data_IF_559007918022
#
_entry.id   IF_559007918022
#
_cell.length_a   1.000
_cell.length_b   1.000
_cell.length_c   1.000
_cell.angle_alpha   90.00
_cell.angle_beta   90.00
_cell.angle_gamma   90.00
#
_symmetry.space_group_name_H-M   'P 1'
#
loop_
_entity.id
_entity.type
_entity.pdbx_description
1 polymer ?
#
# COMPACT_ATOMS: atom_id res chain seq x y z
N UNK A 1 -5.81 -7.86 -10.65
CA UNK A 1 -5.48 -8.41 -8.85
C UNK A 1 -6.75 -7.54 -8.24
N UNK A 2 -7.18 -8.24 -7.06
CA UNK A 2 -8.49 -8.04 -6.24
C UNK A 2 -7.32 -7.44 -4.93
N UNK A 3 -7.98 -6.00 -4.41
CA UNK A 3 -7.16 -5.04 -3.37
C UNK A 3 -8.37 -5.78 -2.09
N UNK A 4 -7.42 -6.13 -0.29
CA UNK A 4 -8.07 -6.38 0.35
C UNK A 4 -8.33 -5.13 0.88
N UNK A 5 -9.63 -4.82 1.18
CA UNK A 5 -10.47 -3.91 2.20
C UNK A 5 -11.26 -4.33 3.24
N UNK A 6 -10.03 -3.70 4.46
CA UNK A 6 -10.04 -4.55 6.01
C UNK A 6 -11.39 -3.88 6.46
N UNK A 7 -12.16 -2.65 5.98
CA UNK A 7 -13.12 -2.45 6.98
C UNK A 7 -14.56 -3.16 6.09
N UNK A 8 -14.36 -4.00 5.37
CA UNK A 8 -15.40 -4.97 4.94
C UNK A 8 -15.08 -6.52 5.34
N UNK A 9 -13.67 -6.76 5.82
CA UNK A 9 -13.13 -8.23 5.44
C UNK A 9 -13.38 -9.06 4.13
N UNK A 10 -13.14 -7.99 3.39
CA UNK A 10 -13.40 -8.83 1.86
C UNK A 10 -12.34 -7.74 1.03
N UNK A 11 -12.24 -8.61 -0.10
CA UNK A 11 -11.37 -8.46 -1.46
C UNK A 11 -12.11 -7.74 -1.97
N UNK A 12 -12.03 -6.57 -3.11
CA UNK A 12 -12.71 -5.75 -4.06
C UNK A 12 -13.62 -6.60 -4.72
N UNK A 13 -14.95 -6.70 -5.36
CA UNK A 13 -15.44 -7.26 -6.20
C UNK A 13 -15.32 -7.51 -7.71
N UNK A 14 -14.74 -6.27 -7.98
CA UNK A 14 -14.20 -6.41 -9.31
C UNK A 14 -12.66 -6.07 -9.39
N UNK A 15 -11.90 -6.34 -10.59
CA UNK A 15 -10.68 -6.50 -10.74
C UNK A 15 -10.01 -4.68 -10.52
N UNK A 16 -9.13 -4.22 -9.78
CA UNK A 16 -8.63 -3.05 -9.42
C UNK A 16 -7.36 -2.58 -8.77
N UNK A 17 -6.24 -3.95 -9.39
CA UNK A 17 -4.82 -3.58 -9.41
C UNK A 17 -4.56 -4.40 -10.20
N UNK A 18 -3.33 -4.16 -10.61
CA UNK A 18 -2.33 -4.31 -11.81
C UNK A 18 -0.93 -4.68 -11.14
N UNK A 19 -0.15 -6.01 -11.80
CA UNK A 19 1.01 -6.58 -11.18
C UNK A 19 1.28 -7.15 -12.46
N UNK A 20 2.75 -7.27 -12.29
CA UNK A 20 3.66 -8.25 -13.26
C UNK A 20 4.25 -9.05 -12.84
N UNK A 21 3.92 -10.90 -13.78
CA UNK A 21 4.45 -11.80 -13.29
C UNK A 21 5.79 -11.31 -14.41
N UNK A 22 7.37 -11.70 -14.00
CA UNK A 22 8.21 -11.82 -14.62
C UNK A 22 9.05 -12.98 -14.31
N UNK A 23 9.24 -13.83 -15.84
CA UNK A 23 10.23 -14.87 -15.84
C UNK A 23 11.89 -14.88 -16.02
N UNK A 24 12.72 -15.10 -15.08
CA UNK A 24 13.84 -15.14 -15.25
C UNK A 24 14.29 -16.50 -15.00
N UNK A 25 15.11 -17.26 -15.69
CA UNK A 25 15.99 -18.54 -15.20
C UNK A 25 14.68 -19.57 -14.84
N UNK A 26 14.19 -19.64 -15.59
CA UNK A 26 12.88 -20.52 -15.10
C UNK A 26 12.16 -20.34 -13.72
N UNK A 27 12.72 -19.43 -13.23
CA UNK A 27 11.82 -19.05 -11.88
C UNK A 27 10.79 -17.95 -12.14
N UNK A 28 8.94 -17.67 -11.68
CA UNK A 28 8.59 -16.64 -12.15
C UNK A 28 8.52 -15.67 -10.82
N UNK A 29 8.68 -14.65 -10.72
CA UNK A 29 8.66 -13.69 -9.92
C UNK A 29 7.35 -13.14 -10.32
N UNK A 30 6.58 -11.98 -8.97
CA UNK A 30 5.59 -11.08 -8.84
C UNK A 30 6.68 -9.86 -8.58
N UNK A 31 6.53 -8.74 -9.66
CA UNK A 31 6.63 -7.39 -9.49
C UNK A 31 5.53 -6.58 -9.68
N UNK A 32 5.43 -5.72 -8.55
CA UNK A 32 4.76 -4.94 -8.35
C UNK A 32 5.15 -3.27 -7.85
N UNK A 33 5.38 -2.30 -8.41
CA UNK A 33 5.85 -1.29 -7.90
C UNK A 33 4.72 0.07 -7.73
N UNK A 34 3.42 -0.15 -7.41
CA UNK A 34 2.40 0.33 -7.98
C UNK A 34 1.48 0.54 -6.88
N UNK A 35 1.63 -0.53 -5.76
CA UNK A 35 0.92 -0.42 -4.68
C UNK A 35 1.27 0.65 -3.54
N UNK A 36 2.67 0.93 -3.40
CA UNK A 36 2.97 1.73 -2.56
C UNK A 36 2.76 1.81 -1.02
N UNK A 37 2.88 2.71 -0.44
CA UNK A 37 2.57 2.52 1.05
C UNK A 37 3.17 1.98 1.68
N UNK A 38 3.18 1.57 2.97
CA UNK A 38 3.61 0.45 4.27
C UNK A 38 3.89 -0.85 3.34
N UNK A 39 2.59 -1.72 2.28
CA UNK A 39 2.88 -2.34 1.91
C UNK A 39 3.61 -2.98 1.02
N UNK A 40 4.43 -1.74 0.02
CA UNK A 40 4.83 -2.04 -1.29
C UNK A 40 6.42 -3.12 -1.39
N UNK A 41 6.46 -3.82 -1.60
CA UNK A 41 7.55 -4.83 -1.88
C UNK A 41 8.73 -4.44 -2.26
N UNK A 42 9.80 -4.15 -1.73
CA UNK A 42 11.49 -3.73 -2.49
C UNK A 42 12.28 -4.72 -3.42
N UNK A 43 11.71 -5.61 -3.22
CA UNK A 43 12.06 -6.67 -4.45
C UNK A 43 11.47 -7.59 -4.99
N UNK A 44 11.43 -8.18 -5.98
CA UNK A 44 10.46 -9.40 -6.63
C UNK A 44 10.48 -10.62 -6.13
N UNK A 45 8.76 -10.66 -5.40
CA UNK A 45 8.57 -12.14 -5.02
C UNK A 45 8.55 -13.04 -5.89
N UNK A 46 9.93 -14.33 -5.17
CA UNK A 46 9.49 -15.45 -6.22
C UNK A 46 7.42 -15.72 -5.66
N UNK A 47 7.48 -16.64 -7.02
CA UNK A 47 5.63 -17.30 -7.11
C UNK A 47 6.04 -18.63 -6.02
N UNK A 48 6.22 -18.73 -4.89
CA UNK A 48 6.00 -20.01 -4.02
C UNK A 48 4.95 -19.77 -2.62
N UNK A 49 4.26 -20.64 -2.97
CA UNK A 49 3.51 -20.73 -1.71
C UNK A 49 3.87 -20.86 -0.32
N UNK A 50 3.58 -20.21 0.88
CA UNK A 50 3.78 -20.57 2.07
C UNK A 50 4.99 -19.69 2.63
N UNK A 51 6.22 -19.44 1.55
CA UNK A 51 7.24 -19.38 2.06
C UNK A 51 7.47 -18.08 2.73
N UNK A 52 8.02 -17.96 3.67
CA UNK A 52 8.59 -16.51 4.43
C UNK A 52 9.35 -16.10 3.12
N UNK A 53 9.09 -14.74 2.77
CA UNK A 53 10.36 -13.60 1.90
C UNK A 53 10.50 -12.01 2.66
N UNK A 54 11.62 -12.43 3.93
CA UNK A 54 12.33 -11.38 4.34
C UNK A 54 12.23 -9.96 3.44
N UNK A 55 11.70 -8.95 3.42
CA UNK A 55 12.37 -7.53 2.93
C UNK A 55 12.92 -6.63 3.86
N UNK A 56 13.15 -5.21 3.57
CA UNK A 56 13.07 -4.30 4.39
C UNK A 56 12.17 -3.96 5.05
N UNK A 57 10.65 -3.51 4.39
CA UNK A 57 9.47 -3.18 4.73
C UNK A 57 9.03 -4.49 5.41
N UNK A 58 9.23 -5.63 5.27
CA UNK A 58 8.47 -6.36 6.27
C UNK A 58 8.68 -7.97 5.73
N UNK A 59 8.14 -9.14 6.27
CA UNK A 59 7.90 -10.43 5.62
C UNK A 59 6.85 -10.72 4.77
N UNK A 60 6.84 -10.87 3.66
CA UNK A 60 5.54 -11.07 2.79
C UNK A 60 5.55 -12.31 2.57
N UNK A 61 4.34 -12.93 2.09
CA UNK A 61 4.20 -14.18 1.71
C UNK A 61 3.07 -14.44 0.60
N UNK A 62 3.05 -15.07 -0.03
CA UNK A 62 2.13 -15.63 -0.75
C UNK A 62 1.70 -17.21 -0.39
N UNK A 63 -0.09 -17.13 -0.67
CA UNK A 63 -0.77 -18.27 -0.66
C UNK A 63 -0.96 -18.71 -1.92
N UNK A 64 -1.28 -19.82 -1.94
CA UNK A 64 -2.09 -20.53 -3.08
C UNK A 64 -3.39 -21.60 -2.87
N UNK A 65 -4.28 -21.19 -3.16
CA UNK A 65 -5.09 -22.14 -3.09
C UNK A 65 -6.58 -22.26 -4.64
N UNK A 66 -6.42 -22.91 -5.00
CA UNK A 66 -7.48 -23.59 -5.53
C UNK A 66 -6.84 -22.46 -7.46
N UNK A 67 -5.63 -21.99 -7.87
CA UNK A 67 -5.10 -21.32 -8.75
C UNK A 67 -5.41 -19.68 -8.53
N UNK A 68 -5.38 -19.31 -7.03
CA UNK A 68 -5.89 -18.32 -6.98
C UNK A 68 -4.74 -18.24 -5.68
N UNK A 69 -3.78 -17.11 -5.82
CA UNK A 69 -2.81 -16.33 -5.08
C UNK A 69 -2.94 -15.26 -4.47
N UNK A 70 -2.61 -15.06 -2.99
CA UNK A 70 -3.05 -14.15 -2.09
C UNK A 70 -1.82 -13.64 -1.45
N UNK A 71 -1.80 -12.18 -1.36
CA UNK A 71 -0.28 -11.61 -0.90
C UNK A 71 -0.68 -10.91 0.66
N UNK A 72 -0.01 -11.83 1.46
CA UNK A 72 0.56 -10.94 2.56
C UNK A 72 0.99 -10.58 3.25
N UNK A 73 1.30 -9.80 4.18
CA UNK A 73 2.98 -9.09 4.64
C UNK A 73 2.41 -9.37 6.21
N UNK A 74 3.40 -9.60 7.06
CA UNK A 74 3.29 -10.10 8.24
C UNK A 74 3.28 -7.89 8.75
N UNK A 75 2.91 -7.91 9.80
CA UNK A 75 2.87 -6.80 10.56
C UNK A 75 4.05 -6.79 11.76
N UNK A 76 4.71 -5.44 11.15
CA UNK A 76 5.70 -5.46 12.37
C UNK A 76 5.27 -4.31 13.08
N UNK A 77 6.01 -4.26 14.71
CA UNK A 77 5.40 -3.34 15.51
C UNK A 77 5.72 -1.90 15.05
N UNK A 78 4.98 -0.79 15.60
CA UNK A 78 5.32 0.66 15.47
C UNK A 78 5.33 1.12 16.87
N UNK A 79 6.62 2.25 16.49
CA UNK A 79 6.56 3.51 17.69
C UNK A 79 6.18 4.74 17.48
N UNK A 80 5.42 5.30 18.02
CA UNK A 80 4.44 6.21 17.40
C UNK A 80 5.52 7.15 18.89
N UNK A 81 6.17 8.37 18.37
CA UNK A 81 6.66 9.23 19.36
C UNK A 81 5.36 10.24 20.08
N UNK A 82 5.39 10.49 21.37
CA UNK A 82 4.74 11.48 21.90
C UNK A 82 3.04 10.55 21.92
N UNK A 83 2.81 9.47 21.36
CA UNK A 83 1.60 8.73 21.63
C UNK A 83 1.66 7.65 22.83
N UNK A 84 1.01 7.72 24.44
CA UNK A 84 1.05 6.89 25.11
C UNK A 84 0.56 5.70 24.49
N UNK A 85 1.32 4.50 24.86
CA UNK A 85 0.81 2.75 24.26
C UNK A 85 -0.68 2.49 24.42
N UNK A 86 -1.38 3.38 23.76
CA UNK A 86 -2.91 2.83 23.98
C UNK A 86 -3.82 3.61 22.76
N UNK A 87 -4.87 3.03 22.24
CA UNK A 87 -5.54 3.88 21.05
C UNK A 87 -5.08 2.93 19.55
N UNK A 88 -5.89 2.33 19.03
CA UNK A 88 -6.94 1.31 18.65
C UNK A 88 -6.96 0.31 17.92
N UNK A 89 -7.66 -0.69 17.82
CA UNK A 89 -8.74 -1.61 17.09
C UNK A 89 -7.96 -3.05 17.23
N UNK A 90 -7.94 -3.53 17.67
CA UNK A 90 -8.19 -5.33 17.77
C UNK A 90 -6.99 -5.61 17.14
N UNK A 91 -5.82 -5.59 17.65
CA UNK A 91 -4.39 -5.65 16.54
C UNK A 91 -3.74 -7.44 17.06
N UNK A 92 -4.21 -7.65 18.33
CA UNK A 92 -3.85 -8.69 18.88
C UNK A 92 -4.30 -10.46 18.11
N UNK A 93 -5.12 -10.36 17.10
CA UNK A 93 -5.52 -11.21 16.46
C UNK A 93 -4.70 -11.97 14.96
N UNK A 94 -4.41 -10.35 14.34
CA UNK A 94 -4.36 -10.91 12.89
C UNK A 94 -2.71 -10.57 12.67
N UNK A 95 -1.65 -11.28 13.08
CA UNK A 95 -0.46 -11.64 12.55
C UNK A 95 0.17 -10.90 10.76
N UNK A 96 -0.92 -11.08 9.86
CA UNK A 96 -0.76 -10.79 9.06
C UNK A 96 -1.79 -9.94 8.41
N UNK A 97 -1.58 -8.87 7.31
CA UNK A 97 -2.15 -7.93 7.06
C UNK A 97 -2.05 -8.63 5.46
N UNK A 98 -3.83 -9.16 4.67
CA UNK A 98 -3.95 -9.24 3.71
C UNK A 98 -3.41 -7.94 2.70
N UNK A 99 -3.41 -8.13 1.68
CA UNK A 99 -3.31 -7.25 0.61
C UNK A 99 -4.12 -6.97 -0.43
N UNK A 100 -3.72 -8.14 -1.26
CA UNK A 100 -4.73 -8.68 -2.95
C UNK A 100 -4.79 -9.90 -2.83
N UNK A 101 -5.88 -10.42 -3.94
CA UNK A 101 -4.84 -11.56 -4.30
C UNK A 101 -5.11 -11.53 -5.89
N UNK A 102 -4.68 -12.41 -6.67
CA UNK A 102 -4.48 -12.46 -7.97
C UNK A 102 -4.76 -14.20 -8.92
N UNK A 103 -4.83 -13.99 -9.65
CA UNK A 103 -5.13 -15.02 -10.82
C UNK A 103 -3.50 -15.31 -11.64
N UNK A 104 -2.91 -16.02 -12.19
CA UNK A 104 -1.77 -15.97 -13.20
C UNK A 104 -2.48 -15.54 -14.87
N UNK A 105 -3.44 -15.70 -14.81
CA UNK A 105 -4.09 -15.78 -16.15
C UNK A 105 -3.57 -13.98 -16.75
N UNK A 106 -2.87 -14.26 -18.15
CA UNK A 106 -2.54 -13.09 -18.44
C UNK A 106 -3.46 -11.98 -19.08
N UNK A 107 -3.48 -10.85 -18.75
CA UNK A 107 -4.18 -9.84 -19.07
C UNK A 107 -3.64 -8.42 -19.79
N UNK A 108 -4.44 -8.74 -20.81
CA UNK A 108 -4.05 -6.86 -21.86
C UNK A 108 -4.31 -5.24 -20.49
N UNK A 109 -3.79 -4.69 -21.33
CA UNK A 109 -4.24 -2.94 -20.08
C UNK A 109 -5.54 -2.78 -20.86
N UNK A 110 -6.32 -2.89 -21.75
CA UNK A 110 -7.46 -2.85 -21.95
C UNK A 110 -8.72 -3.24 -21.24
N UNK A 111 -8.21 -4.35 -20.72
CA UNK A 111 -9.45 -5.39 -19.55
C UNK A 111 -9.43 -4.02 -18.24
N UNK A 112 -7.92 -3.04 -18.42
CA UNK A 112 -7.96 -2.46 -16.82
C UNK A 112 -9.07 -1.14 -17.51
N UNK A 113 -9.31 -0.52 -18.63
CA UNK A 113 -9.78 0.71 -19.33
C UNK A 113 -11.46 1.07 -18.31
N UNK A 114 -12.00 0.10 -17.82
CA UNK A 114 -13.32 0.30 -17.51
C UNK A 114 -13.37 0.43 -15.78
N UNK A 115 -12.63 -0.05 -15.14
CA UNK A 115 -11.85 0.03 -14.08
C UNK A 115 -11.67 1.42 -13.53
N UNK A 116 -10.29 1.52 -14.49
CA UNK A 116 -9.59 2.77 -14.07
C UNK A 116 -10.37 4.56 -14.68
N UNK A 117 -11.46 3.91 -15.06
CA UNK A 117 -12.38 5.18 -15.69
C UNK A 117 -13.48 4.79 -14.24
N UNK A 118 -13.85 3.83 -13.43
CA UNK A 118 -14.70 3.42 -12.13
C UNK A 118 -13.53 4.47 -11.38
N UNK A 119 -12.49 3.85 -11.13
CA UNK A 119 -11.69 4.10 -10.07
C UNK A 119 -11.58 5.83 -9.98
N UNK A 120 -11.25 6.68 -11.01
CA UNK A 120 -11.63 7.83 -10.97
C UNK A 120 -12.47 8.66 -10.86
N UNK A 121 -13.62 8.40 -11.03
CA UNK A 121 -15.22 8.64 -11.03
C UNK A 121 -16.29 8.24 -10.12
N UNK A 122 -16.36 6.74 -9.64
CA UNK A 122 -17.15 6.74 -8.76
C UNK A 122 -16.95 7.58 -7.08
N UNK A 123 -18.26 8.09 -6.56
CA UNK A 123 -18.15 8.61 -5.80
C UNK A 123 -17.87 8.05 -4.24
N UNK A 124 -17.43 7.19 -4.23
CA UNK A 124 -17.15 6.05 -3.51
C UNK A 124 -15.92 5.63 -3.50
N UNK A 125 -15.37 5.56 -4.69
CA UNK A 125 -13.54 5.02 -4.80
C UNK A 125 -12.82 6.02 -3.93
N UNK A 126 -12.10 4.95 -3.24
CA UNK A 126 -10.90 5.59 -2.32
C UNK A 126 -10.27 6.54 -3.08
N UNK A 127 -9.54 6.78 -4.77
CA UNK A 127 -8.97 7.50 -5.00
C UNK A 127 -9.94 8.93 -5.61
N UNK A 128 -11.11 8.63 -5.33
CA UNK A 128 -12.31 10.10 -5.41
C UNK A 128 -12.07 10.86 -3.63
N UNK A 129 -11.68 9.64 -2.86
CA UNK A 129 -12.86 9.89 -1.56
C UNK A 129 -11.46 10.61 -0.76
N UNK A 130 -10.07 10.36 -1.44
CA UNK A 130 -8.48 10.78 -0.97
C UNK A 130 -7.45 11.20 -1.47
N UNK A 131 -6.68 12.30 -1.57
CA UNK A 131 -5.60 12.64 -2.07
C UNK A 131 -4.65 11.86 -1.70
N UNK A 132 -4.02 10.79 -2.27
CA UNK A 132 -2.90 10.18 -1.97
C UNK A 132 -1.71 10.43 -2.66
N UNK A 133 -0.31 10.08 -2.04
CA UNK A 133 1.07 10.41 -3.04
C UNK A 133 1.95 8.89 -1.05
N UNK A 134 2.88 8.32 -2.20
CA UNK A 134 3.67 7.98 -1.22
C UNK A 134 5.09 7.33 -2.09
N UNK A 135 5.97 7.75 -1.57
CA UNK A 135 7.81 7.06 -1.76
C UNK A 135 7.79 6.54 -0.89
N UNK A 136 9.02 5.41 -1.51
CA UNK A 136 9.61 4.23 -0.70
C UNK A 136 11.00 5.24 -0.51
N UNK A 137 11.75 5.42 0.41
CA UNK A 137 13.03 6.04 0.47
C UNK A 137 13.97 5.05 0.81
N UNK A 138 15.03 5.06 0.69
CA UNK A 138 16.10 4.53 0.88
C UNK A 138 16.16 3.39 2.45
N UNK A 139 15.45 4.03 3.47
CA UNK A 139 15.12 3.01 4.74
C UNK A 139 13.61 2.64 5.64
N UNK A 140 13.39 3.70 4.31
CA UNK A 140 11.63 3.32 4.77
C UNK A 140 10.50 4.12 4.17
N UNK A 141 9.47 5.06 4.39
CA UNK A 141 8.44 5.28 3.39
C UNK A 141 7.78 6.29 3.41
N UNK A 142 7.90 7.41 2.81
CA UNK A 142 7.27 8.89 3.20
C UNK A 142 5.47 8.49 2.34
N UNK A 143 4.59 9.20 2.92
CA UNK A 143 3.38 9.01 2.63
C UNK A 143 2.32 10.32 3.06
N UNK A 144 1.62 10.55 1.98
CA UNK A 144 0.53 11.98 2.20
C UNK A 144 -0.67 11.23 2.28
N UNK A 145 -1.74 11.69 2.61
CA UNK A 145 -3.22 11.29 2.78
C UNK A 145 -3.76 12.59 3.03
N UNK A 146 -4.65 12.87 2.16
CA UNK A 146 -5.25 14.79 2.56
C UNK A 146 -3.85 15.20 2.86
N UNK A 147 -4.09 16.01 4.47
CA UNK A 147 -3.38 16.58 5.29
C UNK A 147 -2.25 15.94 6.01
N UNK A 148 -2.67 14.55 5.71
CA UNK A 148 -1.69 13.74 7.16
C UNK A 148 -0.49 13.29 6.22
N UNK A 149 0.70 13.79 6.54
CA UNK A 149 1.88 13.51 6.02
C UNK A 149 2.45 12.35 7.08
N UNK A 150 2.81 11.23 6.89
CA UNK A 150 3.89 10.13 7.84
C UNK A 150 4.87 9.39 7.35
N UNK A 151 5.92 9.79 7.53
CA UNK A 151 7.34 9.22 7.40
C UNK A 151 7.51 7.75 8.60
N UNK A 152 8.12 6.79 7.45
CA UNK A 152 7.77 5.66 8.61
C UNK A 152 9.13 5.39 8.00
N UNK A 153 9.82 4.56 9.12
CA UNK A 153 11.69 4.82 9.13
C UNK A 153 11.26 2.73 9.37
N UNK A 154 11.78 2.39 8.89
CA UNK A 154 11.52 0.64 8.53
C UNK A 154 12.29 0.00 9.61
N UNK A 155 12.35 -0.62 10.61
CA UNK A 155 12.88 -1.17 11.77
C UNK A 155 14.31 -0.58 11.84
N UNK A 156 13.62 0.34 12.32
CA UNK A 156 14.14 1.94 13.61
C UNK A 156 14.96 1.05 14.70
N UNK A 157 14.13 0.15 15.71
CA UNK A 157 14.61 -0.71 16.84
C UNK A 157 13.92 -1.45 17.14
N UNK A 158 14.76 -2.77 17.75
CA UNK A 158 14.04 -4.06 17.79
C UNK A 158 12.93 -4.85 17.23
N UNK A 159 12.41 -4.68 15.81
CA UNK A 159 11.89 -5.39 14.73
C UNK A 159 10.75 -4.61 14.35
N UNK A 160 11.12 -3.15 15.31
CA UNK A 160 9.79 -1.65 15.56
C UNK A 160 9.82 -0.85 13.95
N UNK A 161 8.88 -0.22 13.70
CA UNK A 161 9.32 0.37 12.89
C UNK A 161 9.16 2.10 13.84
N UNK A 162 9.81 3.25 13.52
CA UNK A 162 9.13 4.15 13.70
C UNK A 162 8.15 5.27 12.39
N UNK A 163 7.49 5.65 13.50
CA UNK A 163 6.18 6.26 12.64
C UNK A 163 6.14 7.72 13.24
N UNK A 164 6.30 9.08 12.37
CA UNK A 164 6.11 9.81 12.75
C UNK A 164 4.81 10.97 11.38
N UNK A 165 4.30 11.50 12.49
CA UNK A 165 3.11 11.91 11.73
C UNK A 165 2.94 13.45 11.91
N UNK A 166 3.02 14.01 11.13
CA UNK A 166 2.25 15.39 11.09
C UNK A 166 1.08 15.87 10.09
N UNK A 167 0.27 16.90 10.65
CA UNK A 167 -1.13 17.14 9.74
C UNK A 167 -0.07 18.92 9.23
N UNK A 168 -0.32 18.72 7.87
CA UNK A 168 0.30 20.16 6.98
C UNK A 168 -0.87 21.01 6.74
N UNK A 169 -0.39 22.57 7.00
CA UNK A 169 -1.30 23.18 6.34
C UNK A 169 -1.59 23.42 5.07
N UNK A 170 -2.90 24.03 4.47
CA UNK A 170 -3.10 23.56 3.00
C UNK A 170 -1.84 24.71 2.13
N UNK A 171 -1.12 25.59 2.84
CA UNK A 171 0.18 26.38 2.34
C UNK A 171 1.36 25.73 2.36
N UNK A 172 1.54 24.50 3.10
CA UNK A 172 2.70 23.60 3.39
C UNK A 172 2.61 22.13 2.01
N UNK A 173 1.37 21.92 1.83
CA UNK A 173 1.21 20.88 0.78
C UNK A 173 1.56 21.00 -0.53
N UNK A 174 2.19 22.43 -1.20
CA UNK A 174 2.50 22.02 -2.46
C UNK A 174 4.12 21.81 -2.24
N UNK A 175 4.66 22.79 -1.53
CA UNK A 175 6.04 22.65 -0.87
C UNK A 175 6.48 21.47 -0.71
N UNK A 176 5.68 20.49 0.12
CA UNK A 176 6.07 19.33 1.18
C UNK A 176 6.29 18.25 -0.31
N UNK A 177 5.37 18.12 -1.30
CA UNK A 177 4.72 17.46 -2.47
C UNK A 177 6.13 17.67 -3.45
N UNK A 178 6.95 18.47 -3.59
CA UNK A 178 8.06 19.26 -4.34
C UNK A 178 9.26 19.07 -3.67
N UNK A 179 9.12 19.27 -2.52
CA UNK A 179 10.46 18.93 -1.71
C UNK A 179 10.50 17.70 -1.46
N UNK A 180 9.81 16.59 -0.83
CA UNK A 180 9.73 15.68 -0.69
C UNK A 180 9.12 14.27 -1.49
N UNK A 181 8.34 14.77 -2.62
CA UNK A 181 7.95 13.62 -3.41
C UNK A 181 8.57 13.92 -4.99
N UNK A 182 9.09 15.22 -4.93
CA UNK A 182 9.45 15.60 -6.80
C UNK A 182 8.53 16.27 -6.90
N UNK A 183 7.33 16.27 -7.10
CA UNK A 183 5.86 16.39 -7.62
C UNK A 183 5.41 17.90 -7.70
N UNK A 184 5.12 18.85 -8.87
CA UNK A 184 5.01 19.91 -9.08
C UNK A 184 3.56 19.48 -9.62
N UNK A 185 2.48 20.74 -9.42
CA UNK A 185 1.28 20.41 -10.05
C UNK A 185 0.66 21.41 -11.08
N UNK A 186 0.27 21.12 -12.42
CA UNK A 186 0.21 22.21 -13.28
C UNK A 186 -1.18 23.02 -12.93
N UNK A 187 -1.88 22.64 -11.59
CA UNK A 187 -2.91 23.45 -11.07
C UNK A 187 -3.36 23.15 -9.53
N UNK A 188 -3.71 24.25 -8.90
CA UNK A 188 -3.65 24.15 -7.52
C UNK A 188 -3.97 22.70 -6.95
N UNK A 189 -3.18 22.40 -6.01
CA UNK A 189 -3.72 21.09 -5.52
C UNK A 189 -5.37 21.67 -4.00
N UNK A 190 -5.53 20.04 -3.88
CA UNK A 190 -6.99 20.49 -3.01
C UNK A 190 -6.84 19.25 -2.39
N UNK A 191 -6.39 19.03 -1.23
CA UNK A 191 -6.25 17.74 -0.72
C UNK A 191 -7.81 17.26 -0.13
N UNK A 192 -8.03 16.12 -0.36
CA UNK A 192 -9.27 15.55 0.07
C UNK A 192 -9.11 14.41 0.92
N UNK A 193 -9.79 13.84 2.25
CA UNK A 193 -9.41 12.53 3.13
C UNK A 193 -11.00 12.58 3.52
N UNK A 194 -12.43 12.09 2.78
CA UNK A 194 -13.51 12.24 3.04
C UNK A 194 -14.05 10.69 3.56
N UNK A 195 -13.04 9.65 3.22
CA UNK A 195 -13.38 8.09 3.19
C UNK A 195 -12.95 8.05 4.55
N UNK A 196 -13.48 6.53 5.32
CA UNK A 196 -13.10 6.24 6.08
C UNK A 196 -12.15 4.71 6.46
N UNK A 197 -12.60 4.62 4.87
CA UNK A 197 -10.96 2.95 4.67
C UNK A 197 -9.74 4.05 5.19
N UNK A 198 -9.07 2.60 5.83
CA UNK A 198 -7.44 3.00 6.24
C UNK A 198 -6.72 2.51 4.88
N UNK A 199 -5.26 3.36 4.72
CA UNK A 199 -4.15 3.14 3.87
C UNK A 199 -3.15 2.32 4.83
N UNK A 200 -3.09 2.42 5.87
CA UNK A 200 -2.43 1.95 6.82
C UNK A 200 -3.18 1.00 7.55
#
# INVERSE_FOLDING_TARGET
SKVYVPEYDAYADDIDHLLLKVELDGKSYIVDGGFGMVYQMWQPMELISGTDQPQTPGVFRFLEENGVWYLEKVKRKQWVPGQSVSTSHNVEKEVCRRIYLFTLQPRDIEEFRACNTHLQTAPDSLFVTKSICSLQTTDGVWAVVGWKLTEMKFNYKDNMDLVEIRILADEEMEKTLKEKFNITLDKKFVPVNRSRLSLF
#
